data_IF_812080766241
#
_entry.id   IF_812080766241
#
_cell.length_a   1.000
_cell.length_b   1.000
_cell.length_c   1.000
_cell.angle_alpha   90.00
_cell.angle_beta   90.00
_cell.angle_gamma   90.00
#
_symmetry.space_group_name_H-M   'P 1'
#
loop_
_entity.id
_entity.type
_entity.pdbx_description
1 polymer ?
#
# COMPACT_ATOMS: atom_id res chain seq x y z
N UNK A 1 15.96 2.04 -5.25
CA UNK A 1 15.22 0.97 -4.24
C UNK A 1 15.27 -0.51 -4.18
N UNK A 2 16.71 -0.84 -3.96
CA UNK A 2 17.08 -2.33 -4.54
C UNK A 2 16.25 -3.35 -3.84
N UNK A 3 15.07 -3.16 -4.31
CA UNK A 3 14.36 -4.24 -3.64
C UNK A 3 14.40 -5.68 -4.95
N UNK A 4 14.52 -7.18 -4.44
CA UNK A 4 14.71 -7.89 -5.16
C UNK A 4 13.19 -8.24 -6.60
N UNK A 5 12.32 -8.10 -6.07
CA UNK A 5 10.88 -7.71 -6.61
C UNK A 5 10.02 -6.82 -5.92
N UNK A 6 8.93 -6.79 -5.92
CA UNK A 6 8.08 -5.90 -5.26
C UNK A 6 7.02 -7.34 -4.96
N UNK A 7 7.35 -7.18 -3.54
CA UNK A 7 6.26 -8.96 -2.88
C UNK A 7 5.18 -8.34 -1.96
N UNK A 8 4.23 -8.61 -1.68
CA UNK A 8 3.76 -8.61 -1.10
C UNK A 8 3.48 -8.86 0.56
N UNK A 9 4.25 -9.81 0.89
CA UNK A 9 4.57 -9.77 2.22
C UNK A 9 5.73 -9.00 2.77
N UNK A 10 6.10 -8.35 1.80
CA UNK A 10 6.86 -7.25 1.94
C UNK A 10 6.46 -5.51 2.42
N UNK A 11 5.45 -5.65 1.34
CA UNK A 11 4.47 -4.49 1.58
C UNK A 11 3.44 -4.42 2.82
N UNK A 12 3.33 -5.87 3.15
CA UNK A 12 2.02 -6.18 4.36
C UNK A 12 3.45 -5.82 5.75
N UNK A 13 4.72 -6.35 5.95
CA UNK A 13 5.51 -5.94 6.89
C UNK A 13 5.85 -4.54 6.97
N UNK A 14 6.01 -3.80 5.84
CA UNK A 14 6.61 -2.29 5.77
C UNK A 14 4.78 -1.63 6.62
N UNK A 15 3.60 -2.29 6.44
CA UNK A 15 2.36 -1.20 7.17
C UNK A 15 2.19 -1.81 8.73
N UNK A 16 2.31 -3.30 8.77
CA UNK A 16 2.70 -3.44 9.90
C UNK A 16 3.58 -2.98 10.60
N UNK A 17 4.74 -2.77 11.08
CA UNK A 17 5.87 -1.58 11.25
C UNK A 17 5.44 -0.23 11.00
N UNK A 18 4.98 0.25 10.27
CA UNK A 18 4.52 1.42 10.50
C UNK A 18 3.37 1.25 11.05
N UNK A 19 2.23 0.62 11.83
CA UNK A 19 1.13 1.11 12.57
C UNK A 19 1.84 0.70 13.86
N UNK A 20 2.49 0.18 14.52
CA UNK A 20 3.28 -0.42 15.50
C UNK A 20 3.96 1.45 15.94
N UNK A 21 4.71 1.74 14.76
CA UNK A 21 4.95 2.95 15.56
C UNK A 21 3.93 4.28 15.74
N UNK A 22 3.12 3.75 14.70
CA UNK A 22 1.99 5.09 15.24
C UNK A 22 1.08 5.07 16.06
N UNK A 23 1.47 3.58 17.25
CA UNK A 23 0.57 2.91 17.76
C UNK A 23 1.44 3.72 19.31
N UNK A 24 2.71 3.34 18.95
CA UNK A 24 3.83 3.93 20.07
C UNK A 24 3.82 5.65 20.43
N UNK A 25 3.89 6.28 18.84
CA UNK A 25 3.88 7.42 19.12
C UNK A 25 3.02 8.35 19.15
N UNK A 26 1.73 7.86 19.04
CA UNK A 26 0.18 8.50 19.54
C UNK A 26 -0.13 8.50 21.07
N UNK A 27 0.61 7.16 21.77
CA UNK A 27 0.42 6.75 23.37
C UNK A 27 -0.94 6.33 23.41
N UNK A 28 -1.62 5.57 22.13
CA UNK A 28 -2.39 5.29 21.80
C UNK A 28 -2.83 3.52 21.64
N UNK A 29 -2.91 2.71 21.99
CA UNK A 29 -2.49 1.26 21.58
C UNK A 29 -3.69 0.91 20.67
N UNK A 30 -4.73 1.35 20.77
CA UNK A 30 -6.25 1.14 20.05
C UNK A 30 -5.87 2.15 18.80
N UNK A 31 -4.65 2.78 18.43
CA UNK A 31 -4.68 3.90 17.01
C UNK A 31 -4.15 2.78 15.80
N UNK A 32 -5.44 2.83 15.06
CA UNK A 32 -5.37 2.21 13.83
C UNK A 32 -4.88 2.77 12.61
N UNK A 33 -4.36 3.25 11.72
CA UNK A 33 -4.23 3.81 10.67
C UNK A 33 -5.18 3.49 9.64
N UNK A 34 -5.74 4.68 9.07
CA UNK A 34 -7.05 3.95 8.13
C UNK A 34 -7.20 5.49 7.77
N UNK A 35 -6.52 5.90 6.63
CA UNK A 35 -6.73 6.88 6.16
C UNK A 35 -7.79 7.46 4.80
N UNK A 36 -8.47 7.93 4.29
CA UNK A 36 -9.94 7.72 3.36
C UNK A 36 -9.62 7.35 2.40
N UNK A 37 -8.14 6.99 1.95
CA UNK A 37 -7.98 6.14 0.40
C UNK A 37 -6.44 6.49 0.68
N UNK A 38 -5.85 5.37 -1.19
CA UNK A 38 -4.61 5.15 -0.69
C UNK A 38 -4.41 5.62 -2.24
N UNK A 39 -3.10 5.92 -2.79
CA UNK A 39 -2.48 6.34 -4.09
C UNK A 39 -1.09 5.10 -3.85
N UNK A 40 -1.25 4.30 -4.87
CA UNK A 40 -0.29 3.47 -4.82
C UNK A 40 0.09 3.35 -6.81
N UNK A 41 1.58 2.66 -6.90
CA UNK A 41 1.56 2.30 -8.24
C UNK A 41 1.01 1.29 -8.78
N UNK A 42 0.71 0.74 -10.05
CA UNK A 42 0.08 -0.59 -10.52
C UNK A 42 0.38 -2.09 -9.86
N UNK A 43 1.35 -1.88 -8.60
CA UNK A 43 2.02 -3.00 -8.37
C UNK A 43 0.73 -3.71 -7.93
N UNK A 44 0.30 -5.61 -8.32
CA UNK A 44 -0.61 -6.31 -7.61
C UNK A 44 -0.09 -6.33 -6.07
N UNK A 45 1.47 -6.49 -5.83
CA UNK A 45 1.70 -6.36 -4.59
C UNK A 45 1.34 -5.47 -3.28
N UNK A 46 1.45 -4.00 -4.13
CA UNK A 46 0.45 -3.35 -2.89
C UNK A 46 -0.57 -3.26 -3.00
N UNK A 47 -1.82 -3.59 -4.04
CA UNK A 47 -2.83 -3.98 -3.48
C UNK A 47 -2.81 -5.37 -2.39
N UNK A 48 -2.22 -6.25 -3.01
CA UNK A 48 -2.79 -7.77 -1.96
C UNK A 48 -2.06 -7.09 -0.60
N UNK A 49 -0.94 -6.69 -0.64
CA UNK A 49 -0.26 -6.18 1.24
C UNK A 49 -1.28 -5.65 1.47
N UNK A 50 -1.87 -4.22 1.06
CA UNK A 50 -2.55 -3.30 1.91
C UNK A 50 -4.18 -4.07 2.18
N UNK A 51 -4.63 -4.93 1.47
CA UNK A 51 -5.37 -6.01 1.68
C UNK A 51 -5.75 -7.25 2.82
N UNK A 52 -4.26 -7.40 2.90
CA UNK A 52 -3.57 -8.19 4.22
C UNK A 52 -3.98 -7.35 5.27
N UNK A 53 -3.69 -5.96 5.26
CA UNK A 53 -3.36 -5.50 6.53
C UNK A 53 -4.55 -4.58 7.01
N UNK A 54 -5.24 -4.02 6.16
CA UNK A 54 -6.40 -3.38 5.86
C UNK A 54 -7.64 -3.74 5.93
N UNK A 55 -7.88 -5.20 5.71
CA UNK A 55 -8.93 -6.14 5.15
C UNK A 55 -9.48 -5.72 3.58
N UNK A 56 -10.52 -6.37 3.15
CA UNK A 56 -11.17 -6.22 1.62
C UNK A 56 -11.71 -5.23 1.23
N UNK A 57 -11.91 -4.04 2.15
CA UNK A 57 -12.80 -2.97 2.05
C UNK A 57 -11.74 -1.94 1.36
N UNK A 58 -10.13 -2.22 1.85
CA UNK A 58 -9.24 -1.62 1.32
C UNK A 58 -8.89 -1.51 -0.04
N UNK A 59 -9.39 -2.12 -0.67
CA UNK A 59 -9.49 -1.99 -2.38
C UNK A 59 -10.53 -1.43 -3.11
N UNK A 60 -11.50 -0.97 -2.76
CA UNK A 60 -12.46 0.24 -3.01
C UNK A 60 -12.22 1.82 -2.85
N UNK A 61 -11.15 1.63 -1.68
CA UNK A 61 -10.23 3.17 -1.63
C UNK A 61 -8.71 3.08 -1.94
N UNK A 62 -8.54 2.39 -2.95
CA UNK A 62 -6.94 2.36 -3.46
C UNK A 62 -7.09 2.99 -4.89
N UNK A 63 -6.68 4.02 -5.35
CA UNK A 63 -6.66 4.65 -6.77
C UNK A 63 -5.30 4.39 -7.19
N UNK A 64 -4.97 3.12 -8.19
CA UNK A 64 -3.99 3.07 -9.11
C UNK A 64 -3.16 4.34 -9.73
N UNK A 65 -1.78 4.63 -9.64
CA UNK A 65 -1.45 5.82 -10.37
C UNK A 65 -1.70 5.87 -11.80
N UNK A 66 -2.35 7.01 -12.11
CA UNK A 66 -2.68 6.97 -13.78
C UNK A 66 -1.67 7.45 -14.70
N UNK A 67 -0.28 8.15 -13.74
CA UNK A 67 0.84 7.96 -14.47
C UNK A 67 1.50 6.95 -15.40
N UNK A 68 1.57 5.61 -14.24
CA UNK A 68 2.19 4.40 -14.66
C UNK A 68 1.29 3.67 -15.85
N UNK A 69 -0.07 4.14 -15.39
CA UNK A 69 -0.48 3.53 -16.60
C UNK A 69 -0.77 4.24 -18.03
N UNK A 70 -0.74 5.70 -17.92
CA UNK A 70 -0.06 6.70 -19.50
C UNK A 70 1.26 6.11 -19.91
N UNK A 71 2.09 5.68 -19.05
CA UNK A 71 3.21 5.53 -19.30
C UNK A 71 3.23 4.18 -19.85
N UNK A 72 2.91 3.03 -19.53
CA UNK A 72 2.36 1.76 -19.91
C UNK A 72 1.61 1.96 -21.00
N UNK A 73 1.19 2.69 -21.20
CA UNK A 73 -0.04 2.71 -22.90
C UNK A 73 1.23 3.35 -23.81
N UNK A 74 2.00 4.57 -23.40
CA UNK A 74 2.62 5.13 -24.02
C UNK A 74 3.79 4.40 -24.76
N UNK A 75 4.48 3.40 -23.59
CA UNK A 75 5.32 2.85 -24.20
C UNK A 75 5.19 1.37 -25.37
N UNK A 76 3.90 1.26 -25.38
CA UNK A 76 3.44 0.37 -26.86
C UNK A 76 4.22 0.71 -27.65
N UNK A 77 4.71 1.52 -28.15
CA UNK A 77 5.22 1.92 -29.62
C UNK A 77 6.56 1.03 -29.85
#
# INVERSE_FOLDING_TARGET
>A
MECDGENSDMVQLFWECFSEILKKESGNNDYQFNPRGWITDMACSNVEGLKRVFGPDVVGRIKLCEFHFKECRNHQS
#
